data_IF_048561793479
#
_entry.id   IF_048561793479
#
_cell.length_a   1.000
_cell.length_b   1.000
_cell.length_c   1.000
_cell.angle_alpha   90.00
_cell.angle_beta   90.00
_cell.angle_gamma   90.00
#
_symmetry.space_group_name_H-M   'P 1'
#
loop_
_entity.id
_entity.type
_entity.pdbx_description
1 polymer ?
#
# COMPACT_ATOMS: atom_id res chain seq x y z
N UNK A 1 5.08 13.63 -5.90
CA UNK A 1 5.83 13.36 -4.26
C UNK A 1 5.21 13.67 -3.23
N UNK A 2 3.74 14.17 -3.13
CA UNK A 2 2.47 14.40 -2.11
C UNK A 2 2.31 12.69 -1.58
N UNK A 3 2.43 11.73 -2.01
CA UNK A 3 2.22 10.60 -1.63
C UNK A 3 3.15 9.86 -0.73
N UNK A 4 4.97 10.10 -0.99
CA UNK A 4 5.66 9.55 -0.44
C UNK A 4 6.22 10.43 0.56
N UNK A 5 5.49 11.55 0.54
CA UNK A 5 6.07 12.77 1.75
C UNK A 5 5.05 12.14 2.91
N UNK A 6 3.66 11.88 2.57
CA UNK A 6 2.35 11.44 3.57
C UNK A 6 2.81 10.32 4.41
N UNK A 7 3.46 9.20 3.62
CA UNK A 7 4.03 7.75 4.19
C UNK A 7 5.36 7.74 4.63
N UNK A 8 6.00 8.87 4.76
CA UNK A 8 7.09 9.06 5.37
C UNK A 8 7.00 9.74 7.12
N UNK A 9 6.41 10.72 6.60
CA UNK A 9 6.08 12.17 7.55
C UNK A 9 5.24 11.31 8.63
N UNK A 10 3.72 10.68 8.29
CA UNK A 10 2.86 9.46 9.28
C UNK A 10 3.55 8.53 9.89
N UNK A 11 4.67 7.90 9.39
CA UNK A 11 5.23 6.86 9.58
C UNK A 11 6.41 7.45 10.94
N UNK A 12 6.87 8.57 10.81
CA UNK A 12 7.76 9.29 11.28
C UNK A 12 6.90 9.48 12.74
N UNK A 13 6.31 10.74 12.45
CA UNK A 13 4.86 11.00 13.42
C UNK A 13 4.43 9.74 14.47
N UNK A 14 3.62 8.95 13.92
CA UNK A 14 3.22 7.68 14.62
C UNK A 14 4.50 6.80 15.39
N UNK A 15 5.94 7.22 14.73
CA UNK A 15 6.93 6.74 15.67
C UNK A 15 7.55 7.17 16.73
N UNK A 16 7.50 8.79 16.36
CA UNK A 16 7.73 9.67 17.19
C UNK A 16 6.59 9.44 18.55
N UNK A 17 5.75 9.48 18.42
CA UNK A 17 4.64 9.14 19.52
C UNK A 17 4.75 8.43 19.96
N UNK A 18 4.86 6.89 19.89
CA UNK A 18 5.21 5.79 19.78
C UNK A 18 6.87 5.66 21.09
N UNK A 19 7.55 6.47 20.48
CA UNK A 19 8.57 6.92 22.01
C UNK A 19 8.36 7.93 22.66
N UNK A 20 7.29 9.06 22.54
CA UNK A 20 7.36 9.79 23.60
C UNK A 20 5.63 8.89 24.38
N UNK A 21 5.95 7.64 24.87
CA UNK A 21 4.80 6.97 25.53
C UNK A 21 3.47 6.16 25.00
N UNK A 22 2.81 6.76 23.99
CA UNK A 22 1.49 6.34 23.18
C UNK A 22 2.04 4.37 23.08
N UNK A 23 2.23 3.30 24.15
CA UNK A 23 2.49 2.25 23.95
C UNK A 23 1.92 1.49 22.46
N UNK A 24 0.46 1.50 21.62
CA UNK A 24 -0.03 0.69 20.59
C UNK A 24 1.19 1.55 19.55
N UNK A 25 1.70 2.96 19.07
CA UNK A 25 2.86 3.16 18.85
C UNK A 25 3.97 3.00 18.47
N UNK A 26 4.15 2.03 19.74
CA UNK A 26 5.92 1.78 19.70
C UNK A 26 6.02 0.90 18.64
N UNK A 27 5.63 0.31 18.36
CA UNK A 27 5.82 -0.59 16.99
C UNK A 27 6.19 -0.22 15.95
N UNK A 28 7.45 -0.43 15.24
CA UNK A 28 7.82 0.05 13.74
C UNK A 28 6.57 -0.59 12.81
N UNK A 29 6.20 -1.74 13.01
CA UNK A 29 4.83 -2.17 12.17
C UNK A 29 3.47 -1.47 12.30
N UNK A 30 3.08 -1.33 13.12
CA UNK A 30 2.07 -0.07 13.84
C UNK A 30 2.09 1.57 13.13
N UNK A 31 3.19 1.78 13.08
CA UNK A 31 3.85 3.28 12.16
C UNK A 31 3.84 3.15 10.93
N UNK A 32 4.32 1.92 10.73
CA UNK A 32 4.41 1.93 8.97
C UNK A 32 2.79 1.58 8.27
N UNK A 33 2.36 0.66 8.63
CA UNK A 33 0.40 0.67 8.79
C UNK A 33 0.16 2.56 8.78
N UNK A 34 0.07 3.05 10.04
CA UNK A 34 -0.21 4.32 9.74
C UNK A 34 -0.13 4.84 8.83
N UNK A 35 1.45 4.55 8.27
CA UNK A 35 2.12 5.92 6.89
C UNK A 35 1.14 5.51 5.46
N UNK A 36 1.06 3.52 5.67
CA UNK A 36 0.84 3.53 4.56
C UNK A 36 -1.19 3.67 4.20
N UNK A 37 -1.75 3.68 5.11
CA UNK A 37 -3.41 4.04 5.31
C UNK A 37 -3.22 5.31 5.19
N UNK A 38 -2.28 6.61 5.39
CA UNK A 38 -2.95 7.57 5.22
C UNK A 38 -2.42 8.22 4.17
N UNK A 39 -1.13 7.40 3.62
CA UNK A 39 -0.69 7.69 2.02
C UNK A 39 -2.07 7.14 1.18
N UNK A 40 -2.81 5.91 1.67
CA UNK A 40 -3.83 5.46 -0.20
C UNK A 40 -4.75 5.89 0.81
N UNK A 41 -5.20 6.61 1.81
CA UNK A 41 -6.33 7.80 1.50
C UNK A 41 -6.09 8.84 0.84
N UNK A 42 -4.94 9.32 0.76
CA UNK A 42 -4.77 10.74 -0.09
C UNK A 42 -4.74 10.49 -1.20
N UNK A 43 -4.24 9.00 -1.84
CA UNK A 43 -4.39 9.04 -3.34
C UNK A 43 -5.58 8.14 -3.14
N UNK A 44 -6.50 7.67 -2.79
CA UNK A 44 -7.50 7.09 -3.15
C UNK A 44 -8.67 8.33 -3.27
N UNK A 45 -8.42 9.26 -2.52
CA UNK A 45 -9.46 10.71 -1.92
C UNK A 45 -8.91 11.34 -3.64
N UNK A 46 -8.19 11.35 -4.18
CA UNK A 46 -7.98 11.79 -5.53
C UNK A 46 -8.41 11.11 -6.83
N UNK A 47 -8.95 10.56 -6.69
CA UNK A 47 -9.84 9.30 -7.69
C UNK A 47 -10.71 10.12 -7.39
N UNK A 48 -11.58 11.03 -6.45
CA UNK A 48 -13.13 11.18 -6.46
C UNK A 48 -13.12 12.84 -6.42
N UNK A 49 -11.86 13.59 -6.70
CA UNK A 49 -11.88 15.25 -6.08
C UNK A 49 -11.26 15.46 -7.46
N UNK A 50 -11.35 17.02 -7.32
CA UNK A 50 -11.07 17.85 -8.56
C UNK A 50 -9.60 17.28 -9.58
N UNK A 51 -8.75 16.09 -9.37
CA UNK A 51 -7.51 15.26 -9.59
C UNK A 51 -8.36 14.35 -10.35
N UNK A 52 -9.32 13.78 -10.57
CA UNK A 52 -9.83 13.04 -11.47
C UNK A 52 -10.02 12.83 -12.55
N UNK A 53 -9.73 14.03 -13.29
CA UNK A 53 -9.61 14.34 -14.40
C UNK A 53 -8.39 14.07 -15.08
N UNK A 54 -7.65 14.95 -14.14
CA UNK A 54 -6.01 14.31 -14.46
C UNK A 54 -5.48 13.12 -14.84
N UNK A 55 -5.88 12.36 -13.40
CA UNK A 55 -5.89 10.72 -12.93
C UNK A 55 -6.41 9.82 -14.72
N UNK A 56 -7.62 10.29 -14.79
CA UNK A 56 -8.34 9.32 -16.15
C UNK A 56 -7.66 10.12 -17.78
N UNK A 57 -6.60 10.81 -17.49
CA UNK A 57 -5.57 11.13 -18.81
C UNK A 57 -4.37 10.42 -18.51
N UNK A 58 -4.00 9.92 -17.56
CA UNK A 58 -2.77 8.96 -17.42
C UNK A 58 -3.38 7.73 -17.79
N UNK A 59 -4.39 6.89 -18.21
CA UNK A 59 -4.99 5.87 -18.13
C UNK A 59 -4.22 5.60 -20.00
N UNK A 60 -3.97 4.31 -20.62
CA UNK A 60 -3.08 4.48 -21.92
C UNK A 60 -5.00 4.10 -22.39
N UNK A 61 -4.52 4.69 -23.48
CA UNK A 61 -5.68 4.55 -24.66
C UNK A 61 -6.03 3.28 -25.03
N UNK A 62 -5.01 2.14 -24.71
CA UNK A 62 -5.10 0.75 -25.05
C UNK A 62 -6.13 -0.50 -24.18
N UNK A 63 -6.46 0.59 -22.85
CA UNK A 63 -7.54 0.27 -21.95
C UNK A 63 -9.16 0.28 -22.04
N UNK A 64 -9.57 -0.57 -22.46
CA UNK A 64 -11.33 0.58 -22.41
C UNK A 64 -11.74 0.91 -20.82
N UNK A 65 -12.46 2.07 -21.27
CA UNK A 65 -13.31 3.05 -19.55
C UNK A 65 -12.46 3.12 -18.74
N UNK A 66 -11.31 4.37 -19.37
CA UNK A 66 -10.38 4.92 -18.27
C UNK A 66 -10.79 5.29 -17.00
N UNK A 67 -12.19 6.24 -17.16
CA UNK A 67 -13.11 6.99 -16.04
C UNK A 67 -13.25 5.85 -14.93
N UNK A 68 -13.74 4.55 -15.01
CA UNK A 68 -14.17 3.45 -14.29
C UNK A 68 -13.05 2.88 -13.65
N UNK A 69 -12.23 2.51 -14.75
CA UNK A 69 -10.42 2.09 -13.68
C UNK A 69 -10.04 2.95 -12.67
N UNK A 70 -10.14 4.05 -13.09
CA UNK A 70 -9.82 5.35 -11.61
C UNK A 70 -10.73 4.86 -10.92
N UNK A 71 -12.15 4.79 -11.00
CA UNK A 71 -13.07 4.26 -9.56
C UNK A 71 -12.42 3.02 -9.11
N UNK A 72 -12.54 2.20 -10.00
CA UNK A 72 -12.10 0.75 -9.57
C UNK A 72 -10.85 1.40 -8.23
N UNK A 73 -9.64 1.32 -8.85
CA UNK A 73 -8.84 1.89 -8.72
C UNK A 73 -8.81 2.71 -7.12
N UNK A 74 -9.64 3.74 -7.09
CA UNK A 74 -9.75 4.79 -6.13
C UNK A 74 -10.52 3.91 -4.96
N UNK A 75 -11.56 3.29 -5.17
CA UNK A 75 -11.95 2.40 -4.09
C UNK A 75 -11.67 0.94 -3.38
N UNK A 76 -10.43 0.43 -4.55
CA UNK A 76 -9.76 -0.61 -3.70
C UNK A 76 -8.50 0.23 -3.06
N UNK A 77 -7.99 1.38 -3.11
CA UNK A 77 -7.06 2.14 -2.08
C UNK A 77 -7.58 2.53 -1.05
N UNK A 78 -8.61 2.76 -1.04
CA UNK A 78 -9.86 3.19 0.14
C UNK A 78 -9.87 2.05 1.28
N UNK A 79 -10.24 0.62 0.41
CA UNK A 79 -10.96 0.07 1.20
C UNK A 79 -9.49 -0.72 1.64
N UNK A 80 -8.51 -0.59 1.27
CA UNK A 80 -6.85 -1.04 1.47
C UNK A 80 -5.99 -0.51 2.57
N UNK A 81 -6.61 1.01 2.70
CA UNK A 81 -6.11 2.09 3.60
C UNK A 81 -6.98 1.89 4.85
N UNK A 82 -8.28 1.69 4.95
CA UNK A 82 -9.27 1.14 6.24
C UNK A 82 -8.48 -0.59 6.43
N UNK A 83 -8.54 -1.50 5.66
CA UNK A 83 -7.81 -3.00 5.69
C UNK A 83 -6.43 -3.22 6.63
N UNK A 84 -5.87 -2.06 6.38
CA UNK A 84 -4.26 -2.33 6.45
C UNK A 84 -4.52 -1.68 7.99
N UNK A 85 -5.39 -0.98 8.66
CA UNK A 85 -5.48 -0.51 9.89
C UNK A 85 -5.76 -1.69 11.04
N UNK A 86 -6.51 -2.18 10.63
CA UNK A 86 -7.18 -3.61 11.48
C UNK A 86 -6.01 -5.02 11.15
N UNK A 87 -5.53 -5.13 12.73
CA UNK A 87 -4.46 -6.01 12.35
C UNK A 87 -4.50 -7.86 11.85
N UNK A 88 -5.68 -8.51 11.90
CA UNK A 88 -6.53 -9.63 11.05
C UNK A 88 -6.31 -9.33 9.56
N UNK A 89 -6.62 -8.03 9.19
CA UNK A 89 -7.31 -8.13 8.08
C UNK A 89 -5.70 -6.98 7.06
N UNK A 90 -4.94 -6.41 7.60
CA UNK A 90 -3.54 -6.16 7.41
C UNK A 90 -2.97 -7.09 6.42
N UNK A 91 -2.95 -8.07 6.31
CA UNK A 91 -1.61 -8.54 5.40
C UNK A 91 -2.25 -9.10 3.96
N UNK A 92 -3.77 -9.34 4.24
CA UNK A 92 -4.42 -9.39 2.53
C UNK A 92 -4.77 -7.81 2.30
N UNK A 93 -5.19 -6.91 3.02
CA UNK A 93 -5.30 -5.55 2.28
C UNK A 93 -4.16 -5.10 2.07
N UNK A 94 -2.72 -5.51 2.65
CA UNK A 94 -1.48 -4.97 1.86
C UNK A 94 -1.27 -5.86 0.89
N UNK A 95 -1.16 -7.04 0.77
CA UNK A 95 -1.53 -7.98 -0.41
C UNK A 95 -2.25 -7.29 -1.56
N UNK A 96 -3.03 -6.96 -1.48
CA UNK A 96 -4.41 -6.58 -2.40
C UNK A 96 -3.73 -5.27 -2.98
N UNK A 97 -3.14 -4.22 -1.90
CA UNK A 97 -2.73 -2.89 -2.43
C UNK A 97 -1.07 -2.95 -2.94
N UNK A 98 -0.36 -4.35 -2.68
CA UNK A 98 1.15 -4.48 -3.50
C UNK A 98 0.33 -4.77 -4.79
N UNK A 99 -0.53 -5.62 -5.04
CA UNK A 99 -0.82 -5.61 -6.41
C UNK A 99 -1.63 -5.19 -7.47
N UNK A 100 -2.29 -4.44 -6.77
CA UNK A 100 -2.97 -2.92 -7.14
C UNK A 100 -1.69 -2.19 -7.89
N UNK A 101 -0.77 -1.93 -6.78
CA UNK A 101 0.50 -0.85 -7.32
C UNK A 101 0.86 -1.63 -8.62
N UNK A 102 1.37 -2.74 -8.66
CA UNK A 102 2.19 -3.72 -9.59
C UNK A 102 1.44 -3.70 -10.73
N UNK A 103 -0.31 -3.59 -11.12
CA UNK A 103 -1.59 -3.41 -11.94
C UNK A 103 -1.26 -1.89 -12.86
N UNK A 104 -0.77 -1.11 -11.84
CA UNK A 104 -1.17 0.26 -12.14
C UNK A 104 0.15 0.63 -12.84
N UNK A 105 1.27 0.20 -12.59
CA UNK A 105 2.85 0.34 -13.24
C UNK A 105 2.74 0.24 -14.51
N UNK A 106 1.84 -0.40 -15.35
CA UNK A 106 1.52 0.20 -16.77
C UNK A 106 1.49 1.43 -17.23
N UNK A 107 0.60 1.52 -16.54
CA UNK A 107 -0.14 3.48 -16.67
C UNK A 107 0.94 4.39 -16.80
N UNK A 108 2.31 4.14 -15.25
CA UNK A 108 3.35 5.24 -15.25
C UNK A 108 4.09 4.83 -16.00
N UNK A 109 4.58 3.54 -16.46
CA UNK A 109 5.32 3.32 -17.61
C UNK A 109 4.94 4.46 -19.53
N UNK A 110 3.64 4.04 -19.47
CA UNK A 110 2.84 4.60 -20.67
C UNK A 110 3.02 6.43 -20.69
N UNK A 111 3.13 6.81 -19.53
CA UNK A 111 3.14 8.14 -18.72
C UNK A 111 4.55 8.83 -18.92
N UNK A 112 5.37 8.45 -18.94
CA UNK A 112 6.50 8.26 -19.08
C UNK A 112 7.05 8.61 -20.41
N UNK A 113 6.52 7.38 -20.91
CA UNK A 113 7.24 7.41 -22.74
C UNK A 113 6.33 8.49 -23.67
N UNK A 114 5.38 8.11 -23.44
CA UNK A 114 3.88 9.26 -23.75
C UNK A 114 4.64 10.97 -23.83
N UNK A 115 5.45 11.35 -22.90
CA UNK A 115 5.68 12.90 -22.45
C UNK A 115 4.76 13.71 -22.38
N UNK A 116 3.80 13.21 -21.53
CA UNK A 116 2.45 14.00 -21.29
C UNK A 116 2.83 15.21 -20.12
N UNK A 117 2.34 15.95 -19.94
CA UNK A 117 2.26 16.99 -18.91
C UNK A 117 1.31 16.76 -18.00
N UNK A 118 2.15 16.77 -17.29
CA UNK A 118 1.59 16.23 -15.85
C UNK A 118 1.79 17.03 -14.76
N UNK A 119 0.68 17.94 -14.25
CA UNK A 119 0.66 19.01 -13.17
C UNK A 119 1.44 20.35 -13.64
N UNK A 120 1.64 20.63 -15.10
CA UNK A 120 2.00 21.61 -16.03
C UNK A 120 3.66 21.21 -16.19
N UNK A 121 4.06 19.50 -15.59
CA UNK A 121 5.51 20.19 -15.95
C UNK A 121 5.70 18.94 -16.84
N UNK A 122 6.85 18.59 -17.82
CA UNK A 122 7.08 17.16 -18.52
C UNK A 122 6.87 15.94 -17.28
N UNK A 123 6.51 15.15 -17.57
CA UNK A 123 6.29 13.86 -17.37
C UNK A 123 7.58 14.00 -16.30
N UNK A 124 7.86 13.53 -15.05
CA UNK A 124 8.89 12.80 -14.27
C UNK A 124 9.45 11.68 -15.10
N UNK A 125 10.66 11.57 -15.31
CA UNK A 125 10.98 10.48 -16.04
C UNK A 125 10.79 9.15 -14.98
N UNK A 126 10.98 8.08 -15.91
CA UNK A 126 10.44 6.91 -15.75
C UNK A 126 11.21 6.34 -14.30
N UNK A 127 12.65 6.61 -14.26
CA UNK A 127 13.41 6.34 -13.34
C UNK A 127 12.82 6.73 -11.83
N UNK A 128 12.88 8.17 -11.60
CA UNK A 128 11.84 8.75 -10.26
C UNK A 128 10.99 7.64 -9.77
N UNK A 129 9.72 7.69 -10.74
CA UNK A 129 8.39 7.13 -10.54
C UNK A 129 8.12 5.26 -10.33
N UNK A 130 9.54 4.99 -10.81
CA UNK A 130 9.59 3.81 -10.82
C UNK A 130 10.43 3.48 -9.55
N UNK A 131 10.98 4.26 -9.14
CA UNK A 131 11.86 4.25 -7.31
C UNK A 131 11.01 4.40 -6.69
N UNK A 132 9.99 5.74 -6.64
CA UNK A 132 9.13 5.67 -5.78
C UNK A 132 8.13 4.09 -5.49
N UNK A 133 7.79 4.03 -6.32
CA UNK A 133 6.87 2.57 -6.85
C UNK A 133 7.51 1.80 -5.87
N UNK A 134 8.59 1.42 -5.92
CA UNK A 134 9.45 0.00 -5.73
C UNK A 134 9.82 0.52 -4.11
N UNK A 135 9.48 1.80 -4.08
CA UNK A 135 9.75 1.67 -2.36
C UNK A 135 8.00 1.80 -1.61
N UNK A 136 7.27 1.97 -2.29
CA UNK A 136 5.60 1.44 -2.14
C UNK A 136 5.44 -0.10 -1.70
N UNK A 137 5.56 -0.54 -2.79
CA UNK A 137 5.49 -1.93 -2.44
C UNK A 137 6.37 -2.67 -1.95
N UNK A 138 7.66 -2.10 -1.45
CA UNK A 138 8.22 -2.72 -0.62
C UNK A 138 7.85 -2.79 0.84
N UNK A 139 6.96 -1.04 1.02
CA UNK A 139 6.09 -0.91 2.25
C UNK A 139 5.43 -1.55 2.62
N UNK A 140 4.72 -2.33 1.46
CA UNK A 140 3.03 -3.18 1.60
C UNK A 140 3.56 -4.49 2.26
N UNK A 141 4.89 -5.07 1.33
CA UNK A 141 5.42 -6.30 1.58
C UNK A 141 6.02 -6.23 2.76
N UNK A 142 6.61 -5.30 2.91
CA UNK A 142 7.31 -5.52 4.92
C UNK A 142 6.18 -5.49 5.88
N UNK A 143 4.90 -5.11 5.40
CA UNK A 143 3.91 -5.56 6.39
C UNK A 143 3.04 -6.73 6.17
N UNK A 144 3.39 -7.37 5.17
CA UNK A 144 2.60 -9.12 5.04
C UNK A 144 3.55 -9.90 5.61
N UNK A 145 5.01 -9.70 5.30
CA UNK A 145 6.71 -10.47 5.88
C UNK A 145 5.98 -10.95 7.06
N UNK A 146 5.57 -10.73 8.28
CA UNK A 146 5.55 -10.96 9.53
C UNK A 146 4.46 -11.80 9.57
N UNK A 147 3.59 -11.83 8.98
CA UNK A 147 2.59 -12.30 9.08
C UNK A 147 2.16 -13.91 8.53
N UNK A 148 3.20 -13.74 7.19
CA UNK A 148 3.70 -15.04 6.35
C UNK A 148 4.31 -16.23 7.48
N UNK A 149 5.00 -15.46 7.83
CA UNK A 149 5.75 -16.32 8.73
C UNK A 149 5.61 -16.96 9.76
N UNK A 150 4.28 -16.34 10.50
CA UNK A 150 3.94 -17.22 11.76
C UNK A 150 2.73 -18.01 11.26
N UNK A 151 2.08 -17.51 10.17
CA UNK A 151 1.52 -19.04 9.38
C UNK A 151 2.58 -19.87 9.05
N UNK A 152 3.14 -19.73 8.26
CA UNK A 152 4.42 -21.19 7.77
C UNK A 152 4.53 -21.66 9.25
N UNK A 153 5.13 -20.94 9.94
CA UNK A 153 5.62 -21.85 11.59
C UNK A 153 4.45 -22.60 12.45
N UNK A 154 3.39 -21.99 12.21
CA UNK A 154 2.11 -22.73 12.84
C UNK A 154 1.84 -23.99 11.58
N UNK A 155 2.33 -24.08 10.79
CA UNK A 155 2.00 -25.21 9.80
C UNK A 155 3.12 -26.38 10.18
N UNK A 156 4.43 -25.76 10.41
CA UNK A 156 5.57 -26.28 9.70
C UNK A 156 5.53 -27.18 12.15
N UNK A 157 5.09 -26.81 12.81
CA UNK A 157 5.64 -27.29 14.20
C UNK A 157 3.98 -26.85 14.44
N UNK A 158 2.89 -28.40 14.25
CA UNK A 158 1.81 -28.44 14.66
C UNK A 158 1.98 -28.56 15.95
N UNK A 159 0.61 -28.45 16.80
CA UNK A 159 0.71 -28.48 18.28
C UNK A 159 0.86 -29.94 18.80
N UNK A 160 1.41 -30.41 19.89
CA UNK A 160 2.00 -31.56 20.39
C UNK A 160 0.33 -31.62 21.29
N UNK A 161 -0.74 -32.14 20.80
CA UNK A 161 -1.60 -32.64 21.31
C UNK A 161 -1.88 -34.79 20.93
N UNK A 162 -1.96 -35.04 21.85
CA UNK A 162 -1.41 -36.48 22.00
C UNK A 162 -1.06 -37.06 21.68
N UNK A 163 0.48 -36.93 23.09
CA UNK A 163 0.84 -38.06 23.08
C UNK A 163 0.46 -38.68 24.38
N UNK A 164 -0.70 -39.96 24.36
CA UNK A 164 -1.28 -41.05 25.10
C UNK A 164 -0.48 -40.73 26.24
N UNK A 165 -1.62 -40.38 27.25
CA UNK A 165 -0.86 -40.79 28.37
C UNK A 165 -0.70 -42.10 29.06
N UNK A 166 0.64 -42.88 28.77
CA UNK A 166 0.20 -44.21 29.33
C UNK A 166 0.20 -43.94 30.80
N UNK A 167 -1.22 -44.40 31.32
CA UNK A 167 -1.19 -45.19 32.52
C UNK A 167 -0.57 -46.13 32.89
N UNK A 168 0.09 -46.22 33.93
CA UNK A 168 0.59 -47.48 34.16
C UNK A 168 0.17 -47.93 35.72
#
# INVERSE_FOLDING_TARGET
MAPLITLVALTLLLRAAGAMGIKPLRSWHTSLRGGLAGMFILTGLAHFNSMRGELVALVPPALPNAELLVTITGVLELLGAGGIVHRRTAPWAAGGLALLLVAIFPANVYVAQAGLIVNGALATDLLPRTLIQLVFIAATIAVVLPYARTLIHRRLTPPRSALPTRSL
#
